data_IF_300668928160
#
_entry.id   IF_300668928160
#
_cell.length_a   1.000
_cell.length_b   1.000
_cell.length_c   1.000
_cell.angle_alpha   90.00
_cell.angle_beta   90.00
_cell.angle_gamma   90.00
#
_symmetry.space_group_name_H-M   'P 1'
#
loop_
_entity.id
_entity.type
_entity.pdbx_description
1 polymer ?
#
# COMPACT_ATOMS: atom_id res chain seq x y z
N UNK A 1 8.52 -11.99 -30.78
CA UNK A 1 8.81 -10.90 -29.96
C UNK A 1 8.94 -10.99 -28.47
N UNK A 2 8.80 -12.18 -27.89
CA UNK A 2 9.37 -12.02 -26.29
C UNK A 2 10.71 -12.28 -26.19
N UNK A 3 11.75 -12.27 -27.03
CA UNK A 3 12.99 -12.46 -27.16
C UNK A 3 14.11 -11.12 -26.93
N UNK A 4 13.69 -10.10 -27.79
CA UNK A 4 14.20 -9.12 -27.55
C UNK A 4 13.68 -8.36 -26.72
N UNK A 5 12.51 -8.37 -26.12
CA UNK A 5 12.20 -8.03 -25.02
C UNK A 5 13.30 -8.00 -23.46
N UNK A 6 14.00 -9.59 -23.55
CA UNK A 6 14.95 -9.82 -22.34
C UNK A 6 16.65 -9.54 -22.91
N UNK A 7 16.46 -9.24 -23.90
CA UNK A 7 18.18 -8.79 -24.27
C UNK A 7 18.18 -7.39 -23.83
N UNK A 8 17.39 -6.66 -23.81
CA UNK A 8 17.19 -4.93 -23.78
C UNK A 8 17.49 -4.61 -22.32
N UNK A 9 16.58 -5.74 -21.38
CA UNK A 9 16.34 -5.52 -19.92
C UNK A 9 17.82 -5.85 -19.40
N UNK A 10 18.36 -7.18 -19.53
CA UNK A 10 19.54 -7.67 -19.47
C UNK A 10 21.03 -6.44 -19.64
N UNK A 11 20.77 -6.10 -20.53
CA UNK A 11 21.82 -4.93 -20.81
C UNK A 11 21.37 -4.06 -19.91
N UNK A 12 20.61 -3.22 -19.35
CA UNK A 12 19.78 -2.08 -18.66
C UNK A 12 20.43 -2.49 -17.25
N UNK A 13 20.34 -3.81 -16.91
CA UNK A 13 20.70 -4.29 -15.75
C UNK A 13 21.95 -4.08 -15.33
N UNK A 14 22.46 -4.68 -16.62
CA UNK A 14 24.00 -4.82 -16.47
C UNK A 14 24.44 -3.48 -16.43
N UNK A 15 24.36 -2.41 -17.37
CA UNK A 15 24.98 -1.09 -17.54
C UNK A 15 24.57 -0.55 -15.70
N UNK A 16 23.42 -0.73 -15.02
CA UNK A 16 23.11 0.08 -14.28
C UNK A 16 24.34 -0.74 -12.51
N UNK A 17 24.03 -2.16 -12.71
CA UNK A 17 25.30 -2.31 -12.04
C UNK A 17 27.10 -2.18 -11.99
N UNK A 18 27.50 -2.06 -13.40
CA UNK A 18 28.46 -1.63 -13.66
C UNK A 18 28.37 -0.40 -13.09
N UNK A 19 27.33 1.23 -13.61
CA UNK A 19 27.64 2.32 -12.27
C UNK A 19 27.10 2.28 -11.24
N UNK A 20 26.74 1.48 -10.55
CA UNK A 20 26.43 1.24 -8.99
C UNK A 20 27.73 1.10 -7.99
N UNK A 21 28.64 -0.33 -8.97
CA UNK A 21 30.23 -0.29 -8.57
C UNK A 21 30.78 0.70 -8.12
N UNK A 22 30.35 1.24 -9.26
CA UNK A 22 31.74 2.86 -9.43
C UNK A 22 30.95 3.72 -8.22
N UNK A 23 29.97 4.27 -8.14
CA UNK A 23 29.77 4.87 -7.13
C UNK A 23 29.33 4.74 -5.93
N UNK A 24 30.05 2.80 -5.39
CA UNK A 24 30.47 2.58 -4.24
C UNK A 24 31.34 2.79 -4.03
N UNK A 25 33.00 2.11 -5.48
CA UNK A 25 33.97 2.30 -4.97
C UNK A 25 34.16 4.31 -4.61
N UNK A 26 33.52 4.55 -5.29
CA UNK A 26 33.96 6.67 -5.30
C UNK A 26 33.63 6.80 -3.23
N UNK A 27 32.37 6.06 -3.23
CA UNK A 27 31.74 6.48 -1.85
C UNK A 27 32.87 5.71 -0.71
N UNK A 28 33.33 4.67 -0.91
CA UNK A 28 34.47 4.44 -0.41
C UNK A 28 35.62 4.92 -0.07
N UNK A 29 35.75 6.04 -1.32
CA UNK A 29 37.30 6.72 -0.91
C UNK A 29 36.96 8.65 -0.38
N UNK A 30 35.74 8.59 -0.53
CA UNK A 30 35.23 9.95 -0.42
C UNK A 30 34.93 9.85 0.85
N UNK A 31 33.60 9.00 1.21
CA UNK A 31 33.11 9.35 2.47
C UNK A 31 31.69 9.96 2.21
N UNK A 32 31.47 10.45 1.06
CA UNK A 32 30.12 11.23 1.12
C UNK A 32 28.73 10.79 0.78
N UNK A 33 28.41 11.54 2.22
CA UNK A 33 26.75 11.54 2.37
C UNK A 33 26.06 11.84 1.18
N UNK A 34 26.16 12.85 0.30
CA UNK A 34 25.37 13.18 -1.26
C UNK A 34 25.42 11.82 -2.36
N UNK A 35 26.67 10.64 -2.08
CA UNK A 35 27.07 10.10 -3.10
C UNK A 35 26.05 8.59 -2.29
N UNK A 36 26.26 8.49 -1.00
CA UNK A 36 25.07 7.40 0.06
C UNK A 36 24.03 8.03 -0.60
N UNK A 37 23.58 8.74 -0.57
CA UNK A 37 21.78 9.02 -0.71
C UNK A 37 21.92 8.51 -2.43
N UNK A 38 22.53 8.98 -3.61
CA UNK A 38 22.75 8.40 -4.50
C UNK A 38 22.14 7.10 -4.76
N UNK A 39 23.29 6.56 -4.18
CA UNK A 39 23.29 4.46 -4.12
C UNK A 39 22.23 4.31 -3.78
N UNK A 40 21.63 4.85 -2.67
CA UNK A 40 19.70 4.15 -2.04
C UNK A 40 18.73 4.82 -2.93
N UNK A 41 19.07 6.00 -3.83
CA UNK A 41 18.05 6.05 -4.81
C UNK A 41 18.20 5.06 -5.75
N UNK A 42 19.02 4.87 -6.06
CA UNK A 42 19.38 4.13 -7.22
C UNK A 42 19.47 2.26 -7.03
N UNK A 43 19.70 1.91 -5.70
CA UNK A 43 19.16 0.77 -5.25
C UNK A 43 17.62 0.47 -4.88
N UNK A 44 16.94 1.66 -4.99
CA UNK A 44 15.15 1.65 -4.55
C UNK A 44 15.01 1.47 -6.72
N UNK A 45 15.57 2.31 -7.17
CA UNK A 45 15.09 2.11 -8.33
C UNK A 45 15.21 0.08 -8.95
N UNK A 46 16.45 0.33 -8.76
CA UNK A 46 16.43 -1.12 -9.30
C UNK A 46 15.76 -2.30 -8.53
N UNK A 47 15.42 -2.38 -7.36
CA UNK A 47 14.57 -3.27 -6.49
C UNK A 47 13.00 -3.08 -7.50
N UNK A 48 12.76 -2.72 -8.10
CA UNK A 48 11.20 -1.79 -8.81
C UNK A 48 10.74 -1.65 -7.71
N UNK A 49 10.85 -1.53 -6.46
CA UNK A 49 10.49 -0.75 -5.61
C UNK A 49 9.64 0.99 -5.87
N UNK A 50 10.00 1.22 -7.24
CA UNK A 50 9.42 2.47 -7.11
C UNK A 50 8.32 2.74 -6.57
N UNK A 51 8.17 3.11 -5.08
CA UNK A 51 7.03 3.30 -4.25
C UNK A 51 5.54 3.38 -5.23
N UNK A 52 4.94 2.58 -4.90
CA UNK A 52 3.55 1.90 -5.56
C UNK A 52 2.91 3.36 -5.43
N UNK A 53 1.92 3.77 -5.89
CA UNK A 53 1.00 5.15 -5.75
C UNK A 53 0.03 4.61 -4.88
N UNK A 54 0.17 3.41 -4.34
CA UNK A 54 -1.09 2.68 -3.29
C UNK A 54 -0.01 3.31 -2.23
N UNK A 55 1.33 2.53 -2.11
CA UNK A 55 2.19 2.81 -0.76
C UNK A 55 2.35 4.10 -0.51
N UNK A 56 2.48 5.24 -1.55
CA UNK A 56 2.56 6.58 -1.32
C UNK A 56 1.20 7.13 -0.87
N UNK A 57 0.29 6.73 -1.18
CA UNK A 57 -1.48 6.96 -1.08
C UNK A 57 -1.44 6.72 0.50
N UNK A 58 -0.85 5.75 1.02
CA UNK A 58 -0.92 5.00 2.52
C UNK A 58 -0.29 5.90 3.19
N UNK A 59 0.97 6.16 2.68
CA UNK A 59 1.67 7.05 3.39
C UNK A 59 1.73 8.51 3.69
N UNK A 60 0.69 8.81 2.70
CA UNK A 60 -0.04 10.35 2.79
C UNK A 60 -0.73 10.44 3.78
N UNK A 61 -1.90 9.36 3.97
CA UNK A 61 -2.69 9.09 5.05
C UNK A 61 -2.39 9.28 6.33
N UNK A 62 -1.41 7.95 6.72
CA UNK A 62 -0.83 8.03 7.44
C UNK A 62 -0.36 9.52 8.41
N UNK A 63 0.47 10.16 7.50
CA UNK A 63 1.54 11.65 7.66
C UNK A 63 0.54 12.22 8.15
N UNK A 64 -0.91 12.86 7.32
CA UNK A 64 -2.22 13.52 7.30
C UNK A 64 -2.70 12.71 8.79
N UNK A 65 -3.03 12.39 9.32
CA UNK A 65 -3.43 11.67 10.42
C UNK A 65 -2.35 12.04 11.53
N UNK A 66 -0.95 11.89 11.48
CA UNK A 66 -0.13 12.12 12.76
C UNK A 66 -0.16 13.90 12.84
N UNK A 67 0.17 14.47 11.65
CA UNK A 67 -0.32 16.15 11.74
C UNK A 67 -1.60 16.57 12.16
N UNK A 68 -2.98 15.60 12.34
CA UNK A 68 -3.94 16.12 12.52
C UNK A 68 -3.94 15.81 14.07
N UNK A 69 -3.06 15.23 15.09
CA UNK A 69 -2.75 14.42 15.79
C UNK A 69 -3.75 13.18 16.47
N UNK A 70 -4.30 12.31 15.83
CA UNK A 70 -5.24 11.36 15.60
C UNK A 70 -4.55 10.28 16.12
N UNK A 71 -4.31 10.34 17.66
CA UNK A 71 -3.61 9.64 18.60
C UNK A 71 -4.39 8.53 19.46
N UNK A 72 -5.58 8.68 19.61
CA UNK A 72 -6.60 7.67 20.50
C UNK A 72 -7.33 6.86 19.91
N UNK A 73 -6.88 5.61 19.84
CA UNK A 73 -7.56 4.14 19.10
C UNK A 73 -8.86 4.29 19.19
N UNK A 74 -9.67 4.51 20.21
CA UNK A 74 -11.07 4.55 20.78
C UNK A 74 -11.56 5.41 19.76
N UNK A 75 -11.36 6.41 19.79
CA UNK A 75 -11.69 7.74 19.16
C UNK A 75 -11.68 7.55 17.55
N UNK A 76 -10.77 7.01 17.06
CA UNK A 76 -10.57 6.38 15.66
C UNK A 76 -11.54 5.06 15.00
N UNK A 77 -11.63 4.17 16.14
CA UNK A 77 -12.70 3.19 16.09
C UNK A 77 -14.21 3.55 15.88
N UNK A 78 -14.19 4.58 16.29
CA UNK A 78 -15.85 5.26 16.31
C UNK A 78 -15.97 5.93 14.98
N UNK A 79 -15.27 6.43 14.67
CA UNK A 79 -14.72 7.59 13.62
C UNK A 79 -15.07 5.79 12.21
N UNK A 80 -14.47 4.89 12.57
CA UNK A 80 -14.68 3.71 11.48
C UNK A 80 -15.66 3.20 11.15
N UNK A 81 -16.35 3.10 12.45
CA UNK A 81 -17.97 2.72 12.36
C UNK A 81 -19.16 3.97 11.87
N UNK A 82 -18.49 5.26 12.22
CA UNK A 82 -19.44 6.49 11.76
C UNK A 82 -19.46 6.22 10.24
N UNK A 83 -18.01 5.86 9.63
CA UNK A 83 -18.09 5.57 8.04
C UNK A 83 -18.90 4.52 7.06
N UNK A 84 -18.57 3.42 8.07
CA UNK A 84 -18.92 1.72 7.57
C UNK A 84 -20.42 2.23 7.65
N UNK A 85 -21.46 3.22 8.76
CA UNK A 85 -22.43 3.33 9.37
C UNK A 85 -23.09 3.95 7.47
N UNK A 86 -22.13 4.79 7.15
CA UNK A 86 -22.52 6.05 6.14
C UNK A 86 -22.63 4.90 4.89
N UNK A 87 -21.38 3.98 4.27
CA UNK A 87 -21.62 3.10 3.23
C UNK A 87 -22.71 2.79 3.75
N UNK A 88 -23.02 1.86 5.07
CA UNK A 88 -24.50 0.77 4.89
C UNK A 88 -25.77 1.94 4.49
N UNK A 89 -25.43 3.18 5.07
CA UNK A 89 -26.83 4.08 4.61
C UNK A 89 -27.23 3.67 3.41
N UNK A 90 -26.16 3.94 2.32
CA UNK A 90 -25.74 4.89 1.36
C UNK A 90 -26.13 3.14 0.17
N UNK A 91 -26.06 2.15 0.79
CA UNK A 91 -26.19 0.44 0.09
C UNK A 91 -27.37 0.31 0.13
N UNK A 92 -28.48 0.69 0.66
CA UNK A 92 -29.88 0.15 1.47
C UNK A 92 -30.78 1.01 0.70
N UNK A 93 -30.26 1.86 -0.24
CA UNK A 93 -31.26 2.81 -0.68
C UNK A 93 -31.64 2.25 -2.15
N UNK A 94 -32.77 2.35 -2.47
CA UNK A 94 -33.78 1.61 -3.67
C UNK A 94 -32.62 2.11 -4.83
N UNK A 95 -31.29 3.30 -4.74
CA UNK A 95 -30.61 3.58 -5.85
C UNK A 95 -29.58 4.34 -5.06
N UNK A 96 -28.87 3.69 -4.88
CA UNK A 96 -27.33 4.29 -4.72
C UNK A 96 -26.94 5.44 -5.47
N UNK A 97 -26.33 6.26 -4.62
CA UNK A 97 -25.64 7.07 -5.35
C UNK A 97 -23.52 7.15 -5.85
N UNK A 98 -23.41 6.66 -6.98
CA UNK A 98 -21.83 5.82 -6.64
C UNK A 98 -21.00 7.17 -5.93
N UNK A 99 -21.02 8.52 -6.50
CA UNK A 99 -20.36 9.76 -5.76
C UNK A 99 -20.20 9.54 -4.65
N UNK A 100 -21.09 9.29 -3.87
CA UNK A 100 -21.06 9.65 -2.27
C UNK A 100 -21.59 7.63 -1.52
N UNK A 101 -21.46 6.91 -2.33
CA UNK A 101 -20.66 5.51 -2.22
C UNK A 101 -19.26 5.58 -2.18
N UNK A 102 -18.65 5.88 -3.43
CA UNK A 102 -17.07 6.09 -3.25
C UNK A 102 -16.03 7.25 -2.44
N UNK A 103 -16.74 8.15 -2.14
CA UNK A 103 -16.36 8.71 -1.01
C UNK A 103 -16.49 7.71 -0.01
N UNK A 104 -18.14 7.39 1.07
CA UNK A 104 -18.06 6.78 1.89
C UNK A 104 -16.87 5.20 2.16
N UNK A 105 -16.77 4.52 0.79
CA UNK A 105 -15.97 3.98 1.37
C UNK A 105 -13.74 4.36 1.22
N UNK A 106 -14.30 5.49 0.44
CA UNK A 106 -12.51 6.04 0.95
C UNK A 106 -12.52 6.77 2.26
N UNK A 107 -13.22 7.34 2.77
CA UNK A 107 -13.08 7.58 4.16
C UNK A 107 -13.35 6.71 4.95
N UNK A 108 -13.71 5.64 4.93
CA UNK A 108 -13.79 3.98 5.60
C UNK A 108 -12.33 3.51 5.33
N UNK A 109 -11.56 3.69 4.29
CA UNK A 109 -10.35 3.34 3.82
C UNK A 109 -9.55 4.20 4.96
N UNK A 110 -9.48 5.36 4.93
CA UNK A 110 -9.00 6.63 5.60
C UNK A 110 -8.76 6.25 7.10
N UNK A 111 -9.89 6.13 7.25
CA UNK A 111 -10.29 5.86 9.10
C UNK A 111 -9.55 4.71 9.26
N UNK A 112 -9.71 3.38 8.86
CA UNK A 112 -8.78 2.21 9.03
C UNK A 112 -7.19 2.16 9.01
N UNK A 113 -6.74 3.22 8.10
CA UNK A 113 -5.54 3.11 7.52
C UNK A 113 -4.62 4.04 8.79
N UNK A 114 -5.39 5.28 9.10
CA UNK A 114 -5.33 5.69 10.97
C UNK A 114 -5.32 4.67 11.70
N UNK A 115 -6.26 4.12 12.37
CA UNK A 115 -6.32 3.36 13.25
C UNK A 115 -5.29 2.34 12.86
N UNK A 116 -5.24 1.39 12.14
CA UNK A 116 -3.86 0.50 11.96
C UNK A 116 -2.72 1.36 12.17
N UNK A 117 -2.67 2.64 12.17
CA UNK A 117 -0.99 3.03 12.71
C UNK A 117 -1.19 3.72 13.54
N UNK A 118 -2.11 3.91 14.06
CA UNK A 118 -2.05 4.20 15.73
C UNK A 118 -2.12 3.36 16.75
N UNK A 119 -2.73 2.00 16.05
CA UNK A 119 -2.14 0.64 16.73
C UNK A 119 -0.46 0.16 16.13
N UNK A 120 0.04 0.60 16.13
CA UNK A 120 1.26 0.03 15.42
C UNK A 120 1.72 -0.95 14.11
N UNK A 121 0.73 -1.07 13.55
CA UNK A 121 0.32 -2.06 12.91
C UNK A 121 0.75 -1.64 10.82
N UNK A 122 1.15 -2.32 10.16
CA UNK A 122 1.10 -1.89 8.66
C UNK A 122 -0.36 -2.10 7.76
N UNK A 123 -0.87 -1.20 7.48
CA UNK A 123 -2.30 -1.81 7.34
C UNK A 123 -1.97 -2.52 5.84
N UNK A 124 -1.41 -2.58 5.04
CA UNK A 124 -1.19 -3.54 3.67
C UNK A 124 -0.73 -4.98 4.18
N UNK A 125 0.16 -5.28 5.44
CA UNK A 125 0.92 -5.99 5.74
C UNK A 125 -0.57 -7.04 6.71
N UNK A 126 -1.52 -6.06 7.33
CA UNK A 126 -2.78 -6.81 7.51
C UNK A 126 -3.75 -7.78 6.59
N UNK A 127 -3.76 -6.23 5.61
CA UNK A 127 -4.65 -6.69 4.25
C UNK A 127 -3.60 -8.09 3.71
N UNK A 128 -2.66 -8.39 3.64
CA UNK A 128 -1.85 -9.16 2.83
C UNK A 128 -1.81 -10.71 3.89
N UNK A 129 -2.05 -10.39 5.61
CA UNK A 129 -2.13 -11.91 6.04
C UNK A 129 -3.55 -12.36 6.22
N UNK A 130 -4.98 -11.54 5.75
CA UNK A 130 -6.19 -11.70 5.47
C UNK A 130 -6.38 -12.04 4.46
N UNK A 131 -5.63 -11.87 3.46
CA UNK A 131 -5.66 -12.51 2.04
C UNK A 131 -5.24 -13.85 2.17
N UNK A 132 -4.32 -14.05 2.50
CA UNK A 132 -3.22 -14.93 2.77
C UNK A 132 -4.21 -16.46 3.52
N UNK A 133 -4.75 -16.35 4.33
CA UNK A 133 -6.14 -16.94 5.10
C UNK A 133 -7.32 -17.07 4.39
N UNK A 134 -7.75 -16.37 3.41
CA UNK A 134 -8.59 -16.64 2.76
C UNK A 134 -8.67 -17.22 0.84
N UNK A 135 -7.24 -17.12 0.48
CA UNK A 135 -7.29 -17.11 -0.96
C UNK A 135 -6.93 -18.93 -1.13
N UNK A 136 -7.00 -19.50 -0.74
CA UNK A 136 -6.94 -21.00 -0.55
C UNK A 136 -8.59 -21.53 -0.14
N UNK A 137 -9.36 -21.00 0.48
CA UNK A 137 -10.87 -21.53 0.91
C UNK A 137 -11.45 -21.73 0.16
N UNK A 138 -11.75 -23.17 -0.11
CA UNK A 138 -12.57 -24.19 -0.47
C UNK A 138 -14.26 -23.80 0.05
N UNK A 139 -15.32 -23.31 -0.89
CA UNK A 139 -16.78 -23.39 -0.15
C UNK A 139 -17.51 -22.96 -1.75
N UNK A 140 -18.38 -22.28 -1.38
CA UNK A 140 -19.56 -21.97 -2.59
C UNK A 140 -20.25 -20.48 -2.15
N UNK A 141 -20.76 -19.87 -3.45
CA UNK A 141 -21.61 -18.61 -2.85
C UNK A 141 -22.83 -19.21 -3.21
N UNK A 142 -23.79 -18.41 -1.73
CA UNK A 142 -25.31 -18.73 -1.92
C UNK A 142 -25.88 -17.48 -1.80
N UNK A 143 -27.00 -17.03 -2.28
CA UNK A 143 -27.22 -15.55 -1.97
C UNK A 143 -26.28 -14.39 -2.09
N UNK A 144 -25.14 -14.82 -2.89
CA UNK A 144 -24.54 -13.39 -3.21
C UNK A 144 -23.34 -13.37 -1.70
N UNK A 145 -23.64 -14.42 -0.71
CA UNK A 145 -22.37 -14.63 0.37
C UNK A 145 -21.80 -15.71 -0.18
N UNK A 146 -20.75 -15.91 0.46
CA UNK A 146 -19.61 -17.04 0.55
C UNK A 146 -19.89 -17.60 1.60
N UNK A 147 -19.84 -19.19 1.47
CA UNK A 147 -20.23 -20.24 2.27
C UNK A 147 -18.82 -21.20 2.73
N UNK A 148 -18.40 -20.99 3.83
CA UNK A 148 -16.67 -21.75 3.88
C UNK A 148 -17.75 -23.53 3.59
N UNK A 149 -16.29 -24.47 3.20
CA UNK A 149 -16.76 -25.91 3.93
C UNK A 149 -15.70 -26.26 5.15
N UNK A 150 -16.66 -26.94 5.89
CA UNK A 150 -16.32 -27.04 7.03
C UNK A 150 -14.92 -28.23 6.68
#
# INVERSE_FOLDING_TARGET
MVFCYNVTNNNKRRAMTEQMNYMLEMWSKTNSISLASDICAMLLKESGSGVSHSDELIANVIQWGREKGLNDAKAQLNKVIEEVGEVAHEVTRERYNTDEMADGIGDTLVTIIILADIVGLDPMECLSMAYNTIKDRKGHTDNGTFIKEQ
#
